data_IF_978367373884
#
_entry.id   IF_978367373884
#
_cell.length_a   1.000
_cell.length_b   1.000
_cell.length_c   1.000
_cell.angle_alpha   90.00
_cell.angle_beta   90.00
_cell.angle_gamma   90.00
#
_symmetry.space_group_name_H-M   'P 1'
#
loop_
_entity.id
_entity.type
_entity.pdbx_description
1 polymer ?
#
# COMPACT_ATOMS: atom_id res chain seq x y z
N UNK A 1 -23.23 -15.82 -12.92
CA UNK A 1 -23.05 -14.80 -14.04
C UNK A 1 -21.77 -13.52 -13.97
N UNK A 2 -20.77 -13.41 -14.69
CA UNK A 2 -19.95 -12.87 -14.72
C UNK A 2 -19.86 -11.19 -14.04
N UNK A 3 -18.97 -11.46 -13.51
CA UNK A 3 -19.04 -9.77 -12.57
C UNK A 3 -18.58 -8.86 -13.68
N UNK A 4 -18.28 -7.69 -13.27
CA UNK A 4 -17.51 -6.22 -13.92
C UNK A 4 -16.22 -6.20 -13.44
N UNK A 5 -15.13 -5.79 -14.15
CA UNK A 5 -13.79 -5.35 -13.70
C UNK A 5 -14.05 -4.12 -12.48
N UNK A 6 -13.21 -4.54 -11.63
CA UNK A 6 -13.58 -4.04 -9.91
C UNK A 6 -13.12 -2.25 -10.29
N UNK A 7 -13.80 -2.13 -9.51
CA UNK A 7 -13.95 -0.06 -9.05
C UNK A 7 -13.49 0.40 -8.29
N UNK A 8 -13.43 1.92 -8.25
CA UNK A 8 -13.75 2.34 -6.34
C UNK A 8 -13.86 1.92 -5.71
N UNK A 9 -13.89 1.60 -4.49
CA UNK A 9 -14.92 1.29 -3.35
C UNK A 9 -15.82 0.01 -3.64
N UNK A 10 -15.47 -0.56 -4.12
CA UNK A 10 -16.03 -1.84 -4.16
C UNK A 10 -15.13 -2.64 -3.35
N UNK A 11 -15.93 -3.68 -3.12
CA UNK A 11 -15.81 -5.02 -2.08
C UNK A 11 -15.69 -6.20 -2.75
N UNK A 12 -14.71 -7.20 -2.77
CA UNK A 12 -14.67 -8.29 -3.16
C UNK A 12 -14.09 -9.48 -1.95
N UNK A 13 -14.23 -10.34 -1.93
CA UNK A 13 -13.76 -11.73 -1.47
C UNK A 13 -12.89 -12.29 -1.68
N UNK A 14 -11.38 -11.84 -1.95
CA UNK A 14 -10.76 -12.69 -2.41
C UNK A 14 -9.19 -13.52 -1.50
N UNK A 15 -8.63 -14.06 -2.34
CA UNK A 15 -7.26 -14.71 -1.44
C UNK A 15 -6.26 -14.26 -2.61
N UNK A 16 -5.54 -12.95 -1.97
CA UNK A 16 -4.26 -11.96 -2.58
C UNK A 16 -3.38 -13.46 -2.84
N UNK A 17 -2.77 -14.16 -3.65
CA UNK A 17 -1.93 -15.32 -3.91
C UNK A 17 -0.64 -14.62 -4.75
N UNK A 18 -1.11 -13.73 -5.42
CA UNK A 18 0.29 -12.71 -6.09
C UNK A 18 -0.06 -10.77 -6.28
N UNK A 19 1.08 -10.72 -5.34
CA UNK A 19 1.20 -9.09 -4.60
C UNK A 19 2.12 -8.51 -5.74
N UNK A 20 2.34 -7.25 -5.70
CA UNK A 20 3.61 -6.30 -6.14
C UNK A 20 4.00 -6.02 -4.62
N UNK A 21 5.22 -6.45 -4.53
CA UNK A 21 6.02 -6.11 -3.40
C UNK A 21 7.25 -5.24 -3.29
N UNK A 22 7.40 -4.03 -2.51
CA UNK A 22 8.96 -2.96 -2.89
C UNK A 22 9.89 -3.40 -2.17
N UNK A 23 11.11 -3.88 -2.64
CA UNK A 23 12.66 -4.37 -1.41
C UNK A 23 12.30 -2.25 -0.90
N UNK A 24 13.78 -2.65 0.33
CA UNK A 24 13.94 -1.23 1.05
C UNK A 24 14.98 -0.48 0.19
N UNK A 25 15.53 -1.02 -0.84
CA UNK A 25 15.94 -0.25 -2.34
C UNK A 25 15.42 0.35 -3.47
N UNK A 26 13.77 0.11 -3.13
CA UNK A 26 12.84 0.78 -3.90
C UNK A 26 12.60 -0.32 -5.12
N UNK A 27 12.99 -1.30 -5.38
CA UNK A 27 13.24 -2.13 -6.39
C UNK A 27 11.66 -2.83 -6.12
N UNK A 28 10.92 -3.23 -7.59
CA UNK A 28 9.30 -3.80 -7.25
C UNK A 28 9.49 -5.00 -7.83
N UNK A 29 8.56 -5.89 -7.89
CA UNK A 29 8.50 -7.04 -8.46
C UNK A 29 7.10 -7.57 -8.00
N UNK A 30 6.62 -8.61 -8.44
CA UNK A 30 5.38 -9.51 -8.52
C UNK A 30 6.32 -11.16 -7.54
N UNK A 31 5.43 -10.93 -6.50
CA UNK A 31 5.41 -12.15 -5.60
C UNK A 31 4.07 -13.12 -5.28
N UNK A 32 4.64 -14.44 -5.42
CA UNK A 32 3.90 -15.42 -5.28
C UNK A 32 3.39 -15.79 -3.65
N UNK A 33 2.36 -15.81 -3.08
CA UNK A 33 2.41 -15.70 -1.55
C UNK A 33 2.37 -17.02 -0.83
N UNK A 34 2.92 -18.19 -1.20
CA UNK A 34 2.08 -19.60 -0.90
C UNK A 34 2.39 -19.73 0.41
N UNK A 35 3.89 -19.10 0.69
CA UNK A 35 4.09 -19.56 2.42
C UNK A 35 3.93 -18.49 3.12
N UNK A 36 3.50 -18.16 4.78
CA UNK A 36 4.29 -17.60 5.02
C UNK A 36 6.02 -17.24 5.98
N UNK A 37 6.37 -15.99 5.39
CA UNK A 37 7.76 -15.11 5.63
C UNK A 37 8.26 -14.24 5.03
N UNK A 38 9.54 -14.06 5.00
CA UNK A 38 10.40 -12.92 4.45
C UNK A 38 10.57 -13.62 2.88
N UNK A 39 10.13 -12.41 2.31
CA UNK A 39 10.89 -13.09 0.31
C UNK A 39 12.16 -11.78 0.50
N UNK A 40 13.12 -12.96 -0.48
CA UNK A 40 14.05 -12.33 -0.80
C UNK A 40 13.47 -11.35 -2.21
N UNK A 41 14.39 -10.45 -2.69
CA UNK A 41 14.19 -9.30 -4.12
C UNK A 41 14.80 -9.91 -5.24
N UNK A 42 13.74 -10.26 -6.03
CA UNK A 42 13.97 -11.30 -7.06
C UNK A 42 15.48 -10.04 -8.18
N UNK A 43 15.32 -8.24 -8.15
CA UNK A 43 16.56 -7.68 -8.89
C UNK A 43 17.87 -8.66 -8.19
N UNK A 44 18.27 -8.81 -9.73
CA UNK A 44 20.14 -9.09 -9.70
C UNK A 44 20.60 -8.71 -9.08
N UNK A 45 21.52 -9.04 -7.88
CA UNK A 45 22.37 -8.26 -7.12
C UNK A 45 21.51 -7.79 -5.84
N UNK A 46 20.14 -8.34 -5.47
CA UNK A 46 19.52 -7.84 -4.49
C UNK A 46 19.02 -8.26 -3.32
N UNK A 47 20.03 -8.82 -2.52
CA UNK A 47 19.63 -9.68 -1.25
C UNK A 47 18.60 -9.35 0.43
N UNK A 48 18.05 -8.21 0.10
CA UNK A 48 17.36 -7.83 0.53
C UNK A 48 15.99 -8.41 1.04
N UNK A 49 16.13 -8.16 2.22
CA UNK A 49 14.47 -9.21 2.23
C UNK A 49 13.32 -8.19 2.73
N UNK A 50 12.06 -8.81 2.25
CA UNK A 50 10.93 -8.66 1.93
C UNK A 50 10.03 -9.03 3.10
N UNK A 51 9.91 -7.68 3.90
CA UNK A 51 8.47 -8.28 5.12
C UNK A 51 7.25 -8.55 4.21
N UNK A 52 6.79 -9.61 4.13
CA UNK A 52 4.97 -10.14 3.36
C UNK A 52 3.81 -10.56 4.62
N UNK A 53 4.42 -9.90 5.78
CA UNK A 53 3.55 -10.48 6.49
C UNK A 53 2.19 -9.45 6.46
N UNK A 54 2.38 -8.84 6.47
CA UNK A 54 1.23 -7.02 6.01
C UNK A 54 -0.11 -8.03 4.79
N UNK A 55 0.77 -8.69 4.26
CA UNK A 55 -0.92 -8.85 3.12
C UNK A 55 -1.39 -10.46 4.31
N UNK A 56 -2.92 -10.57 4.26
CA UNK A 56 -3.59 -11.00 4.46
C UNK A 56 -3.98 -12.16 3.69
N UNK A 57 -3.62 -13.29 3.96
CA UNK A 57 -3.21 -14.83 3.51
C UNK A 57 -4.88 -15.61 3.39
N UNK A 58 -5.25 -15.90 2.54
CA UNK A 58 -6.19 -16.38 2.97
C UNK A 58 -7.44 -15.91 2.03
N UNK A 59 -8.87 -15.98 2.04
CA UNK A 59 -9.99 -15.86 1.51
C UNK A 59 -10.42 -14.56 2.51
N UNK A 60 -10.56 -13.28 2.70
CA UNK A 60 -10.82 -11.98 3.17
C UNK A 60 -11.34 -11.42 1.85
N UNK A 61 -12.62 -10.40 2.98
CA UNK A 61 -12.92 -8.84 1.77
C UNK A 61 -11.63 -8.21 1.88
N UNK A 62 -11.57 -7.87 0.57
CA UNK A 62 -11.12 -6.35 -0.01
C UNK A 62 -11.54 -5.80 -0.39
N UNK A 63 -10.93 -3.98 0.08
CA UNK A 63 -11.60 -3.07 -0.87
C UNK A 63 -11.06 -2.72 -1.73
N UNK A 64 -11.20 -2.11 -2.85
CA UNK A 64 -10.62 -1.99 -4.25
C UNK A 64 -10.19 0.04 -4.04
N UNK A 65 -9.06 0.34 -3.91
CA UNK A 65 -9.19 2.03 -4.11
C UNK A 65 -8.48 2.28 -5.44
N UNK A 66 -7.87 1.90 -6.18
CA UNK A 66 -7.10 2.35 -7.57
C UNK A 66 -6.86 1.09 -8.32
N UNK A 67 -7.01 1.05 -9.46
CA UNK A 67 -6.49 0.06 -10.55
C UNK A 67 -5.49 1.03 -11.23
N UNK A 68 -4.56 0.21 -11.68
CA UNK A 68 -3.13 0.64 -12.15
C UNK A 68 -3.01 -0.89 -13.40
N UNK A 69 -1.89 -0.36 -14.46
CA UNK A 69 -1.42 -1.33 -14.72
C UNK A 69 0.44 -1.35 -14.74
N UNK A 70 0.90 -2.66 -13.95
CA UNK A 70 2.10 -2.79 -13.71
C UNK A 70 2.83 -3.29 -15.47
N UNK A 71 3.80 -2.88 -15.55
CA UNK A 71 4.36 -3.34 -16.48
C UNK A 71 5.72 -4.43 -16.42
N UNK A 72 5.44 -5.36 -16.49
CA UNK A 72 6.70 -6.37 -16.30
C UNK A 72 6.82 -6.73 -17.68
N UNK A 73 8.48 -6.73 -17.87
CA UNK A 73 9.70 -6.44 -19.25
C UNK A 73 8.41 -6.17 -20.34
N UNK A 74 7.93 -7.00 -21.43
CA UNK A 74 6.91 -6.66 -22.16
C UNK A 74 5.80 -7.10 -22.26
N UNK A 75 5.10 -7.05 -21.10
CA UNK A 75 4.08 -7.64 -20.69
C UNK A 75 3.06 -6.56 -19.49
N UNK A 76 2.36 -6.07 -19.76
CA UNK A 76 1.28 -5.65 -18.87
C UNK A 76 0.25 -6.34 -17.68
N UNK A 77 0.72 -6.01 -16.82
CA UNK A 77 -0.20 -6.92 -15.56
C UNK A 77 -1.31 -5.83 -15.00
N UNK A 78 -2.38 -6.25 -15.04
CA UNK A 78 -3.46 -5.60 -14.69
C UNK A 78 -3.42 -5.93 -13.17
N UNK A 79 -3.67 -4.45 -12.15
CA UNK A 79 -2.97 -4.40 -11.17
C UNK A 79 -4.20 -3.63 -10.30
N UNK A 80 -4.76 -3.81 -8.75
CA UNK A 80 -5.43 -3.20 -8.24
C UNK A 80 -4.76 -3.45 -7.21
N UNK A 81 -4.72 -2.04 -6.17
CA UNK A 81 -4.68 -1.36 -5.03
C UNK A 81 -5.73 -1.79 -4.04
N UNK A 82 -5.49 -2.88 -3.07
CA UNK A 82 -6.45 -2.74 -2.14
C UNK A 82 -6.06 -2.58 -1.01
N UNK A 83 -7.21 -2.64 0.04
CA UNK A 83 -7.21 -2.63 1.35
C UNK A 83 -7.76 -3.25 1.88
N UNK A 84 -7.33 -4.62 2.82
CA UNK A 84 -7.87 -5.54 3.19
C UNK A 84 -8.74 -5.15 4.27
N UNK A 85 -10.08 -5.98 4.67
CA UNK A 85 -10.47 -5.52 5.73
C UNK A 85 -10.60 -6.81 6.69
N UNK A 86 -11.13 -6.41 7.78
CA UNK A 86 -10.78 -7.22 9.03
C UNK A 86 -12.33 -7.33 9.69
N UNK A 87 -12.56 -8.34 10.60
CA UNK A 87 -13.80 -8.29 12.13
C UNK A 87 -12.83 -8.12 13.02
N UNK A 88 -11.62 -8.11 12.98
CA UNK A 88 -11.23 -8.61 14.45
C UNK A 88 -10.86 -7.35 15.14
N UNK A 89 -11.73 -7.73 16.16
CA UNK A 89 -11.65 -6.33 17.25
C UNK A 89 -10.52 -5.81 18.09
N UNK A 90 -9.19 -6.25 17.74
CA UNK A 90 -7.74 -6.36 17.82
C UNK A 90 -7.07 -4.86 17.23
N UNK A 91 -7.45 -4.56 15.75
CA UNK A 91 -7.90 -3.59 14.31
C UNK A 91 -8.89 -2.13 15.36
N UNK A 92 -9.50 -2.26 16.45
CA UNK A 92 -10.30 -1.48 16.69
C UNK A 92 -9.51 -0.02 17.33
N UNK A 93 -9.81 1.59 16.99
CA UNK A 93 -8.78 2.39 17.46
C UNK A 93 -8.00 2.67 16.98
N UNK A 94 -7.01 1.94 16.21
CA UNK A 94 -5.89 2.59 15.50
C UNK A 94 -5.88 3.37 14.65
N UNK A 95 -5.26 4.59 14.24
CA UNK A 95 -5.39 5.84 13.90
C UNK A 95 -4.86 5.50 12.21
N UNK A 96 -4.71 4.24 11.94
CA UNK A 96 -4.73 3.55 10.22
C UNK A 96 -5.30 2.51 9.91
N UNK A 97 -6.66 2.52 10.62
CA UNK A 97 -7.75 1.90 11.03
C UNK A 97 -8.94 2.81 10.59
N UNK A 98 -9.86 2.13 9.87
CA UNK A 98 -11.48 2.56 9.72
C UNK A 98 -12.63 2.04 9.68
N UNK A 99 -13.34 1.81 10.71
CA UNK A 99 -14.20 1.05 11.16
C UNK A 99 -15.42 1.26 10.23
N UNK A 100 -16.23 0.44 9.54
CA UNK A 100 -16.96 0.15 8.22
C UNK A 100 -18.20 -0.39 9.27
N UNK A 101 -19.32 0.13 9.37
CA UNK A 101 -20.49 -0.66 10.04
C UNK A 101 -21.44 -1.11 9.25
N UNK A 102 -21.64 -2.66 9.19
CA UNK A 102 -22.88 -3.29 8.14
C UNK A 102 -23.40 -2.37 7.43
N UNK A 103 -23.72 -2.20 6.44
CA UNK A 103 -25.21 -2.30 5.94
C UNK A 103 -25.51 -3.23 4.70
N UNK A 104 -26.38 -2.97 3.99
CA UNK A 104 -27.17 -4.19 2.94
C UNK A 104 -26.15 -3.49 1.50
N UNK A 105 -25.69 -2.01 1.83
CA UNK A 105 -25.03 -1.86 0.17
C UNK A 105 -23.25 -2.31 0.48
N UNK A 106 -22.69 -2.82 1.43
CA UNK A 106 -21.30 -2.76 1.41
C UNK A 106 -21.74 -4.50 1.68
N UNK A 107 -22.33 -4.99 1.97
CA UNK A 107 -22.75 -6.84 1.77
C UNK A 107 -21.56 -7.29 3.02
N UNK A 108 -21.16 -6.61 4.30
CA UNK A 108 -20.57 -6.90 4.94
C UNK A 108 -21.20 -7.65 6.54
N UNK A 109 -21.00 -9.04 6.90
CA UNK A 109 -21.79 -9.40 7.69
C UNK A 109 -21.77 -8.79 9.28
N UNK A 110 -20.84 -7.91 9.83
CA UNK A 110 -20.39 -7.37 10.53
C UNK A 110 -19.79 -6.05 10.14
N UNK A 111 -19.09 -5.11 11.34
CA UNK A 111 -18.16 -4.06 11.49
C UNK A 111 -17.37 -4.66 11.47
N UNK A 112 -16.39 -4.28 10.43
CA UNK A 112 -14.98 -4.47 9.64
C UNK A 112 -14.79 -3.37 10.02
N UNK A 113 -12.55 -3.40 9.88
CA UNK A 113 -11.99 -2.77 10.01
C UNK A 113 -11.39 -2.79 8.71
N UNK A 114 -10.98 -1.60 8.06
CA UNK A 114 -10.18 -1.23 6.59
C UNK A 114 -8.87 -0.97 7.62
N UNK A 115 -7.93 -1.84 6.97
CA UNK A 115 -6.62 -2.25 7.59
C UNK A 115 -5.42 -1.25 6.75
N UNK A 116 -5.55 0.39 6.69
CA UNK A 116 -5.16 1.02 5.45
C UNK A 116 -3.49 0.69 5.85
N UNK A 117 -2.98 0.59 7.01
CA UNK A 117 -1.60 0.19 7.15
C UNK A 117 -0.81 -1.09 6.09
N UNK A 118 -1.75 -1.16 5.69
CA UNK A 118 -1.94 -3.25 5.15
C UNK A 118 -2.59 -3.11 3.37
N UNK A 119 -2.71 -1.80 3.27
CA UNK A 119 -2.97 -1.40 1.35
C UNK A 119 -1.75 -2.24 0.64
N UNK A 120 -1.95 -2.95 -0.41
CA UNK A 120 -1.47 -3.50 -1.24
C UNK A 120 -1.39 -3.33 -2.27
N UNK A 121 -0.74 -3.59 -3.79
CA UNK A 121 -1.04 -3.88 -5.18
C UNK A 121 -1.25 -4.99 -5.43
N UNK A 122 -2.64 -6.15 -5.63
CA UNK A 122 -2.67 -7.23 -6.05
C UNK A 122 -2.84 -7.37 -7.56
N UNK A 123 -2.59 -8.16 -8.14
CA UNK A 123 -2.42 -9.01 -9.16
C UNK A 123 -3.98 -8.92 -9.58
N UNK A 124 -4.62 -8.29 -10.68
CA UNK A 124 -5.69 -8.27 -11.25
C UNK A 124 -6.46 -9.95 -11.60
N UNK A 125 -5.83 -11.09 -11.83
CA UNK A 125 -6.11 -12.45 -11.95
C UNK A 125 -6.64 -13.07 -9.92
N UNK A 126 -5.98 -11.80 -9.40
CA UNK A 126 -7.05 -12.56 -7.89
C UNK A 126 -8.24 -12.23 -7.70
N UNK A 127 -8.59 -11.42 -8.48
CA UNK A 127 -10.13 -10.58 -9.08
C UNK A 127 -10.88 -11.41 -10.13
N UNK A 128 -10.13 -12.82 -10.46
CA UNK A 128 -10.78 -13.21 -11.51
C UNK A 128 -11.52 -14.88 -10.83
N UNK A 129 -12.24 -15.46 -11.77
CA UNK A 129 -11.91 -16.72 -11.52
C UNK A 129 -11.78 -17.77 -12.42
N UNK A 130 -11.68 -19.10 -12.45
CA UNK A 130 -10.77 -20.29 -13.00
C UNK A 130 -11.46 -20.38 -14.64
N UNK A 131 -11.97 -19.62 -14.63
CA UNK A 131 -12.56 -19.10 -16.39
C UNK A 131 -11.98 -18.04 -17.04
N UNK A 132 -11.41 -17.11 -15.96
CA UNK A 132 -10.96 -15.95 -16.19
C UNK A 132 -12.03 -14.58 -15.99
N UNK A 133 -13.24 -15.16 -15.95
CA UNK A 133 -14.39 -13.87 -15.69
C UNK A 133 -14.08 -13.23 -14.36
N UNK A 134 -14.43 -11.87 -13.90
CA UNK A 134 -14.64 -11.16 -13.05
C UNK A 134 -15.25 -11.43 -12.35
N UNK A 135 -14.67 -11.68 -10.74
CA UNK A 135 -15.51 -12.15 -9.79
C UNK A 135 -16.95 -11.44 -9.61
N UNK A 136 -17.93 -11.88 -8.69
CA UNK A 136 -19.51 -11.11 -8.72
C UNK A 136 -18.42 -9.91 -7.23
N UNK A 137 -18.93 -8.74 -7.30
CA UNK A 137 -18.54 -8.01 -5.99
C UNK A 137 -19.47 -8.37 -4.87
N UNK A 138 -19.01 -7.80 -3.52
CA UNK A 138 -19.83 -8.66 -2.13
C UNK A 138 -20.62 -6.98 -2.31
N UNK A 139 -19.93 -6.48 -1.91
CA UNK A 139 -20.77 -4.68 -1.78
C UNK A 139 -19.86 -3.92 -2.31
N UNK A 140 -20.30 -2.30 -2.17
CA UNK A 140 -19.89 -1.43 -2.46
C UNK A 140 -19.84 -0.21 -0.76
N UNK A 141 -19.02 0.64 -0.69
CA UNK A 141 -19.01 1.56 0.09
C UNK A 141 -19.39 2.71 -0.24
N UNK A 142 -20.17 3.18 1.00
CA UNK A 142 -20.79 5.13 0.65
C UNK A 142 -19.86 5.95 0.49
N UNK A 143 -20.46 7.01 -0.03
CA UNK A 143 -19.60 7.80 -0.56
C UNK A 143 -18.75 8.49 1.17
N UNK A 144 -19.43 8.68 2.12
CA UNK A 144 -19.08 9.49 3.36
C UNK A 144 -17.59 7.83 4.00
N UNK A 145 -17.49 6.78 3.82
CA UNK A 145 -16.68 5.95 4.05
C UNK A 145 -15.51 5.92 3.11
N UNK A 146 -15.58 6.29 1.98
CA UNK A 146 -14.78 6.42 0.81
C UNK A 146 -14.03 7.84 1.54
N UNK A 147 -14.41 9.23 1.50
CA UNK A 147 -13.90 10.37 2.42
C UNK A 147 -12.91 10.43 3.26
N UNK A 148 -13.48 9.33 4.60
CA UNK A 148 -12.99 8.95 5.49
C UNK A 148 -11.99 8.32 5.35
N UNK A 149 -11.71 6.82 4.47
CA UNK A 149 -10.57 6.03 4.27
C UNK A 149 -9.82 6.46 3.39
N UNK A 150 -10.30 8.04 2.71
CA UNK A 150 -9.02 8.83 1.90
C UNK A 150 -8.04 9.72 2.92
N UNK A 151 -8.79 10.39 4.17
CA UNK A 151 -8.43 11.02 5.30
C UNK A 151 -7.20 10.01 5.77
N UNK A 152 -7.82 9.03 5.88
CA UNK A 152 -6.84 8.07 7.03
C UNK A 152 -5.65 7.60 6.52
N UNK A 153 -5.80 7.66 4.46
CA UNK A 153 -4.71 7.38 3.73
C UNK A 153 -3.53 8.38 3.47
N UNK A 154 -4.00 9.86 3.49
CA UNK A 154 -3.21 10.64 3.65
C UNK A 154 -2.46 10.91 4.82
N UNK A 155 -3.07 10.65 6.31
CA UNK A 155 -2.52 10.57 7.41
C UNK A 155 -1.49 9.07 7.18
N UNK A 156 -1.64 8.19 6.77
CA UNK A 156 -1.01 6.99 7.01
C UNK A 156 0.07 7.53 6.29
N UNK A 157 0.00 7.79 4.58
CA UNK A 157 1.27 8.07 4.02
C UNK A 157 2.03 9.30 4.51
N UNK A 158 1.31 9.98 5.01
CA UNK A 158 2.20 11.24 5.25
C UNK A 158 2.15 12.09 4.10
N UNK A 159 1.32 12.02 3.49
CA UNK A 159 1.28 12.95 2.49
C UNK A 159 0.24 14.19 2.62
N UNK A 160 1.42 15.29 3.35
CA UNK A 160 1.01 16.53 3.60
C UNK A 160 0.62 17.33 2.65
N UNK A 161 -0.90 17.94 2.58
CA UNK A 161 -1.91 18.39 1.04
C UNK A 161 -1.24 19.93 0.92
N UNK A 162 -0.07 20.47 1.65
CA UNK A 162 0.74 21.70 1.75
C UNK A 162 1.92 21.12 2.53
N UNK A 163 2.98 20.11 1.46
CA UNK A 163 4.28 20.46 2.02
C UNK A 163 4.82 21.95 1.82
N UNK A 164 4.80 22.67 3.00
CA UNK A 164 5.92 23.79 3.22
C UNK A 164 7.00 23.44 2.93
N UNK A 165 7.89 24.35 2.86
CA UNK A 165 9.27 24.83 2.49
C UNK A 165 10.11 23.80 3.76
N UNK A 166 9.53 23.61 4.94
CA UNK A 166 10.17 23.45 6.22
C UNK A 166 9.54 21.73 6.72
N UNK A 167 8.78 21.22 5.59
CA UNK A 167 8.00 19.97 6.33
C UNK A 167 9.25 18.70 6.27
N UNK A 168 10.36 18.87 5.99
CA UNK A 168 11.26 18.09 5.55
C UNK A 168 12.47 18.34 6.91
N UNK A 169 12.60 19.54 7.82
CA UNK A 169 13.05 20.03 9.00
C UNK A 169 11.60 19.39 10.05
N UNK A 170 10.94 19.81 9.56
CA UNK A 170 9.39 19.55 10.83
C UNK A 170 9.55 18.22 10.61
N UNK A 171 9.57 17.53 10.28
CA UNK A 171 9.52 15.68 9.63
C UNK A 171 10.40 14.61 9.63
N UNK A 172 11.89 15.51 9.72
CA UNK A 172 13.05 14.20 9.65
C UNK A 172 13.41 13.83 10.90
N UNK A 173 13.68 13.18 11.35
CA UNK A 173 14.58 12.45 12.61
C UNK A 173 15.97 12.26 12.06
N UNK A 174 17.10 12.89 13.08
CA UNK A 174 18.41 13.00 12.56
C UNK A 174 18.56 11.75 12.30
N UNK A 175 18.35 10.44 12.66
CA UNK A 175 18.44 8.90 11.99
C UNK A 175 17.90 9.28 10.30
N UNK A 176 16.76 9.43 10.31
CA UNK A 176 16.08 9.79 8.59
C UNK A 176 17.06 10.67 7.86
N UNK A 177 17.73 11.87 8.26
CA UNK A 177 17.88 12.91 7.97
C UNK A 177 19.90 12.04 6.80
N UNK A 178 20.49 11.40 8.15
CA UNK A 178 21.82 10.52 8.26
C UNK A 178 21.77 9.37 6.91
N UNK A 179 20.50 8.57 6.84
CA UNK A 179 20.08 8.11 5.75
C UNK A 179 19.72 8.37 4.32
N UNK A 180 19.22 9.35 4.23
CA UNK A 180 18.98 10.09 2.69
C UNK A 180 20.12 10.75 2.78
N UNK A 181 21.52 11.05 3.62
CA UNK A 181 22.37 12.19 3.16
C UNK A 181 23.19 10.60 2.56
N UNK A 182 23.29 9.23 3.74
CA UNK A 182 23.97 8.08 2.77
C UNK A 182 23.69 7.93 1.58
N UNK A 183 22.66 8.20 0.67
CA UNK A 183 22.35 7.94 -0.45
C UNK A 183 22.58 8.72 -1.65
N UNK A 184 23.37 10.01 -1.54
CA UNK A 184 23.71 11.02 -1.66
C UNK A 184 25.19 10.19 -2.68
N UNK A 185 25.62 10.92 -4.12
CA UNK A 185 26.38 10.95 -4.47
C UNK A 185 27.88 11.35 -4.07
N UNK A 186 29.19 11.39 -4.15
CA UNK A 186 30.32 11.81 -3.11
C UNK A 186 30.43 13.44 -3.88
N UNK A 187 30.49 13.68 -5.03
CA UNK A 187 29.97 14.96 -5.15
C UNK A 187 29.01 15.92 -4.57
N UNK A 188 28.17 15.52 -4.30
CA UNK A 188 26.47 15.99 -3.85
C UNK A 188 26.75 15.43 -2.49
N UNK A 189 27.26 14.46 -1.94
CA UNK A 189 27.16 14.92 -0.75
C UNK A 189 28.36 16.12 0.37
N UNK A 190 29.04 15.89 -1.15
CA UNK A 190 30.66 17.11 -0.66
C UNK A 190 29.79 18.43 -0.63
N UNK A 191 29.31 18.89 -1.55
CA UNK A 191 28.27 20.04 -2.08
C UNK A 191 27.42 20.20 -0.84
N UNK A 192 26.15 19.00 -0.81
CA UNK A 192 25.29 19.67 0.28
C UNK A 192 26.00 19.31 1.65
N UNK A 193 27.31 18.92 2.21
CA UNK A 193 27.70 19.40 3.58
C UNK A 193 28.16 20.63 2.99
N UNK A 194 29.39 21.03 2.24
CA UNK A 194 29.60 22.43 2.44
C UNK A 194 28.17 23.42 2.61
N UNK A 195 27.77 23.44 1.49
CA UNK A 195 26.65 24.44 1.78
C UNK A 195 25.73 24.22 3.26
N UNK A 196 25.42 23.14 3.91
CA UNK A 196 25.22 23.05 5.49
C UNK A 196 26.10 24.00 5.99
N UNK A 197 27.43 23.81 5.99
CA UNK A 197 28.57 23.96 7.03
C UNK A 197 28.77 25.67 6.89
N UNK A 198 28.12 26.59 5.81
CA UNK A 198 28.60 27.80 5.27
C UNK A 198 27.13 28.68 6.27
N UNK A 199 25.78 27.57 5.95
CA UNK A 199 25.16 28.03 6.44
C UNK A 199 24.69 28.19 8.03
N UNK A 200 25.15 27.53 8.41
CA UNK A 200 25.81 27.22 10.00
C UNK A 200 27.05 28.06 10.44
N UNK A 201 27.57 28.64 9.90
CA UNK A 201 28.91 29.32 10.01
C UNK A 201 28.94 31.14 10.18
N UNK A 202 27.17 31.29 9.06
CA UNK A 202 26.84 32.53 9.40
C UNK A 202 25.88 33.13 10.97
N UNK A 203 25.61 32.34 11.66
CA UNK A 203 24.83 32.30 12.65
C UNK A 203 25.68 33.07 13.74
#
# INVERSE_FOLDING_TARGET
MAGQRPRQGWIYMINPYRVSLRCRRGHQYFYDLEAPGELICKRSGCNLSINSSRVLRGEHPYLIWTNDQFQEEENYIQTFTAIPLTSQTTFAGLSTTYPITKTKQNGLEKTSYALVHQICTVDGNCFKDSQGDWLVRMGELSKEDKEEIEETLIYYLNINTNPDEDWLRDNASPELVKQIFGFLQGEEKESTLNDLLDEIGES
#
